data_IF_387362190910
#
_entry.id   IF_387362190910
#
_cell.length_a   1.000
_cell.length_b   1.000
_cell.length_c   1.000
_cell.angle_alpha   90.00
_cell.angle_beta   90.00
_cell.angle_gamma   90.00
#
_symmetry.space_group_name_H-M   'P 1'
#
loop_
_entity.id
_entity.type
_entity.pdbx_description
1 polymer ?
#
# COMPACT_ATOMS: atom_id res chain seq x y z
N UNK A 1 -3.05 -8.33 29.82
CA UNK A 1 -2.04 -8.93 28.96
C UNK A 1 -2.02 -8.67 27.39
N UNK A 2 -0.49 -8.33 27.43
CA UNK A 2 -0.41 -7.82 25.86
C UNK A 2 0.07 -8.77 24.65
N UNK A 3 -0.85 -9.59 24.07
CA UNK A 3 -0.31 -9.85 23.37
C UNK A 3 0.60 -9.60 22.05
N UNK A 4 1.75 -9.97 22.48
CA UNK A 4 3.01 -10.03 21.44
C UNK A 4 2.46 -10.59 20.15
N UNK A 5 1.61 -9.80 19.04
CA UNK A 5 2.00 -11.10 18.35
C UNK A 5 3.40 -10.72 17.21
N UNK A 6 3.62 -12.65 17.11
CA UNK A 6 5.26 -12.71 16.90
C UNK A 6 5.32 -11.84 15.60
N UNK A 7 6.28 -10.62 15.43
CA UNK A 7 6.61 -10.21 14.02
C UNK A 7 7.59 -11.16 13.94
N UNK A 8 7.95 -11.69 12.21
CA UNK A 8 9.26 -12.86 12.21
C UNK A 8 9.82 -11.93 10.91
N UNK A 9 11.22 -11.25 11.31
CA UNK A 9 11.94 -11.00 10.11
C UNK A 9 12.48 -12.13 9.44
N UNK A 10 11.97 -11.86 7.74
CA UNK A 10 11.88 -13.28 6.95
C UNK A 10 13.32 -13.53 6.14
N UNK A 11 13.87 -12.60 5.29
CA UNK A 11 15.32 -12.23 5.22
C UNK A 11 15.98 -11.08 5.17
N UNK A 12 17.61 -11.32 4.54
CA UNK A 12 18.41 -9.98 4.44
C UNK A 12 18.45 -10.48 2.91
N UNK A 13 17.94 -9.40 1.74
CA UNK A 13 18.16 -9.31 0.78
C UNK A 13 18.69 -7.79 0.72
N UNK A 14 20.18 -7.88 0.04
CA UNK A 14 20.55 -6.47 -0.41
C UNK A 14 20.53 -5.44 0.91
N UNK A 15 20.68 -5.74 1.75
CA UNK A 15 20.33 -5.12 3.56
C UNK A 15 18.69 -4.37 3.12
N UNK A 16 17.58 -4.76 2.21
CA UNK A 16 16.05 -4.71 2.60
C UNK A 16 15.59 -5.69 3.74
N UNK A 17 15.19 -5.15 4.82
CA UNK A 17 14.30 -6.13 5.94
C UNK A 17 12.85 -6.17 5.47
N UNK A 18 12.72 -7.26 5.50
CA UNK A 18 10.82 -7.53 5.12
C UNK A 18 10.25 -8.08 6.38
N UNK A 19 9.19 -7.82 6.96
CA UNK A 19 8.43 -8.00 8.07
C UNK A 19 7.18 -8.32 7.65
N UNK A 20 6.90 -9.67 8.38
CA UNK A 20 5.56 -10.40 8.05
C UNK A 20 4.15 -9.98 8.81
N UNK A 21 3.55 -9.46 8.62
CA UNK A 21 2.21 -9.65 9.83
C UNK A 21 1.87 -10.71 9.51
N UNK A 22 0.86 -11.05 10.81
CA UNK A 22 -0.29 -12.09 10.77
C UNK A 22 -1.24 -11.65 9.84
N UNK A 23 -1.62 -10.66 9.29
CA UNK A 23 -2.62 -10.67 8.03
C UNK A 23 -1.69 -11.29 6.45
N UNK A 24 -0.79 -11.51 6.48
CA UNK A 24 -0.18 -11.53 5.44
C UNK A 24 0.79 -10.27 4.74
N UNK A 25 0.67 -8.86 5.19
CA UNK A 25 1.17 -7.93 4.73
C UNK A 25 2.34 -7.92 4.95
N UNK A 26 3.32 -7.76 3.66
CA UNK A 26 4.67 -7.59 4.01
C UNK A 26 4.96 -6.24 4.29
N UNK A 27 6.11 -5.90 5.03
CA UNK A 27 6.04 -4.44 5.73
C UNK A 27 8.06 -4.09 5.14
N UNK A 28 8.49 -3.42 4.17
CA UNK A 28 9.27 -3.13 3.37
C UNK A 28 10.41 -1.69 3.80
N UNK A 29 11.30 -2.54 4.96
CA UNK A 29 12.34 -1.47 5.68
C UNK A 29 14.08 -1.29 5.26
N UNK A 30 14.21 -0.32 5.22
CA UNK A 30 15.73 -0.12 4.81
C UNK A 30 16.47 0.43 6.13
N UNK A 31 17.24 -0.32 6.42
CA UNK A 31 18.27 0.04 7.79
C UNK A 31 19.20 0.86 7.15
N UNK A 32 18.94 2.44 8.11
CA UNK A 32 20.50 3.19 8.02
C UNK A 32 20.97 3.48 8.87
N UNK A 33 22.29 3.53 8.50
CA UNK A 33 23.39 3.09 9.72
C UNK A 33 23.86 4.59 10.42
N UNK A 34 23.26 5.31 11.50
CA UNK A 34 23.71 6.43 12.31
C UNK A 34 24.90 6.26 12.95
N UNK A 35 25.20 7.15 13.70
CA UNK A 35 26.57 7.03 14.82
C UNK A 35 25.32 6.56 15.66
N UNK A 36 25.82 5.67 16.62
CA UNK A 36 25.38 5.16 17.96
C UNK A 36 24.11 4.01 17.82
N UNK A 37 24.05 3.96 16.01
CA UNK A 37 22.89 2.65 16.32
C UNK A 37 22.52 2.46 14.59
N UNK A 38 21.43 1.82 14.64
CA UNK A 38 20.86 1.62 13.09
C UNK A 38 19.04 2.25 13.30
N UNK A 39 19.00 3.04 12.11
CA UNK A 39 17.48 3.67 11.61
C UNK A 39 16.99 2.36 11.09
N UNK A 40 15.30 2.08 11.21
CA UNK A 40 14.60 1.02 10.05
C UNK A 40 13.68 2.37 9.26
N UNK A 41 13.89 2.82 8.07
CA UNK A 41 12.78 3.73 7.26
C UNK A 41 11.93 2.62 6.69
N UNK A 42 10.70 2.59 7.19
CA UNK A 42 9.64 1.99 5.98
C UNK A 42 9.60 2.53 4.63
N UNK A 43 10.11 1.95 3.52
CA UNK A 43 9.60 2.45 2.54
C UNK A 43 8.36 2.01 2.09
N UNK A 44 7.35 1.29 2.61
CA UNK A 44 6.87 0.53 1.68
C UNK A 44 6.07 -0.82 2.37
N UNK A 45 4.97 -1.26 2.05
CA UNK A 45 4.08 -2.38 1.93
C UNK A 45 3.16 -3.43 1.45
N UNK A 46 3.26 -4.44 1.05
CA UNK A 46 2.36 -5.23 0.10
C UNK A 46 1.42 -6.16 0.53
N UNK A 47 0.34 -6.49 -0.05
CA UNK A 47 -0.29 -7.41 0.24
C UNK A 47 -0.18 -8.27 -0.99
N UNK A 48 0.85 -9.14 -1.32
CA UNK A 48 0.72 -10.26 -2.17
C UNK A 48 -0.56 -10.82 -2.36
N UNK A 49 -1.27 -11.50 -1.08
CA UNK A 49 -2.40 -12.39 -1.69
C UNK A 49 -3.54 -11.51 -2.42
N UNK A 50 -3.67 -10.02 -2.48
CA UNK A 50 -4.46 -9.33 -2.71
C UNK A 50 -3.74 -8.35 -4.16
N UNK A 51 -2.67 -8.77 -4.46
CA UNK A 51 -2.33 -7.88 -5.50
C UNK A 51 -2.15 -6.29 -5.32
N UNK A 52 -1.66 -6.47 -4.05
CA UNK A 52 -1.35 -4.71 -3.92
C UNK A 52 0.06 -4.35 -3.13
N UNK A 53 0.65 -3.20 -3.81
CA UNK A 53 1.94 -2.59 -3.51
C UNK A 53 1.95 -1.44 -2.63
N UNK A 54 2.48 -0.54 -1.89
CA UNK A 54 2.63 1.07 -1.80
C UNK A 54 3.97 0.78 -1.65
N UNK A 55 4.18 2.02 -2.31
CA UNK A 55 6.16 2.20 -2.02
C UNK A 55 6.17 3.98 -1.70
N UNK A 56 6.18 4.42 -0.39
CA UNK A 56 6.47 5.49 -0.11
C UNK A 56 7.72 6.39 -0.91
N UNK A 57 7.43 7.47 -1.25
CA UNK A 57 9.17 8.12 -1.66
C UNK A 57 9.60 8.69 -0.59
N UNK A 58 10.94 8.00 -1.01
CA UNK A 58 11.86 8.97 0.14
C UNK A 58 11.68 10.50 0.67
N UNK A 59 11.85 10.79 -0.08
CA UNK A 59 11.18 12.20 0.24
C UNK A 59 10.14 12.76 -0.29
N UNK A 60 9.32 13.65 0.53
CA UNK A 60 7.58 14.20 -0.06
C UNK A 60 6.83 13.39 0.79
N UNK A 61 5.43 13.77 0.45
CA UNK A 61 4.23 13.31 0.73
C UNK A 61 3.75 12.25 -0.67
N UNK A 62 4.28 11.55 -1.28
CA UNK A 62 4.46 10.45 -2.67
C UNK A 62 4.05 9.55 -1.84
N UNK A 63 3.17 8.53 -2.27
CA UNK A 63 3.38 7.22 -2.64
C UNK A 63 2.60 6.52 -4.13
N UNK A 64 3.10 5.65 -4.44
CA UNK A 64 3.08 4.61 -5.65
C UNK A 64 1.72 3.77 -5.22
N UNK A 65 1.04 3.43 -5.47
CA UNK A 65 0.47 2.29 -5.58
C UNK A 65 0.53 1.71 -7.02
N UNK A 66 0.84 0.08 -6.37
CA UNK A 66 0.69 -0.88 -7.52
C UNK A 66 -0.07 -1.82 -7.49
N UNK A 67 -1.44 -2.05 -8.51
CA UNK A 67 -2.55 -2.83 -8.24
C UNK A 67 -2.07 -4.03 -9.25
N UNK A 68 -2.47 -5.50 -8.98
CA UNK A 68 -2.60 -6.76 -9.81
C UNK A 68 -3.39 -7.59 -9.67
N UNK A 69 -4.40 -7.45 -8.73
CA UNK A 69 -5.30 -7.95 -7.83
C UNK A 69 -6.72 -8.17 -8.72
N UNK A 70 -7.75 -8.23 -8.20
CA UNK A 70 -9.46 -8.92 -8.60
C UNK A 70 -9.48 -8.30 -9.89
N UNK A 71 -10.07 -7.01 -9.79
CA UNK A 71 -10.29 -6.38 -11.17
C UNK A 71 -9.17 -6.62 -12.44
N UNK A 72 -7.90 -6.79 -12.26
CA UNK A 72 -6.62 -6.54 -13.14
C UNK A 72 -7.00 -8.42 -13.52
N UNK A 73 -6.91 -9.39 -12.79
CA UNK A 73 -7.01 -10.66 -13.35
C UNK A 73 -8.42 -10.91 -13.88
N UNK A 74 -9.91 -9.97 -13.39
CA UNK A 74 -11.14 -10.24 -14.12
C UNK A 74 -11.00 -10.05 -15.33
N UNK A 75 -9.65 -9.15 -15.92
CA UNK A 75 -9.85 -8.70 -17.21
C UNK A 75 -10.70 -6.76 -17.27
N UNK A 76 -10.57 -6.40 -16.18
CA UNK A 76 -10.53 -5.04 -16.14
C UNK A 76 -9.95 -3.80 -17.46
N UNK A 77 -10.52 -3.29 -18.35
CA UNK A 77 -10.15 -2.71 -19.07
C UNK A 77 -9.20 -1.01 -18.78
N UNK A 78 -9.78 -0.90 -17.57
CA UNK A 78 -9.32 0.01 -17.03
C UNK A 78 -9.13 0.12 -15.36
N UNK A 79 -8.25 0.31 -14.52
CA UNK A 79 -8.83 0.69 -13.24
C UNK A 79 -8.59 1.79 -12.49
N UNK A 80 -9.04 2.08 -11.68
CA UNK A 80 -9.39 3.45 -11.02
C UNK A 80 -8.63 3.29 -9.44
N UNK A 81 -8.06 3.92 -9.00
CA UNK A 81 -7.58 4.52 -7.54
C UNK A 81 -8.36 5.30 -7.24
N UNK A 82 -9.66 4.77 -5.98
CA UNK A 82 -10.45 5.53 -5.33
C UNK A 82 -10.08 5.51 -3.68
N UNK A 83 -10.07 6.62 -3.53
CA UNK A 83 -8.86 7.42 -2.21
C UNK A 83 -9.17 8.03 -1.52
N UNK A 84 -9.46 8.62 -0.23
CA UNK A 84 -9.80 9.35 0.72
C UNK A 84 -8.59 9.46 2.10
N UNK A 85 -9.19 10.58 2.84
CA UNK A 85 -8.06 11.16 4.10
C UNK A 85 -9.75 10.93 5.42
N UNK A 86 -9.07 11.15 6.42
CA UNK A 86 -10.20 11.12 7.53
C UNK A 86 -10.00 9.60 7.83
N UNK A 87 -11.28 9.26 8.63
CA UNK A 87 -11.70 8.43 9.73
C UNK A 87 -12.14 6.81 8.17
N UNK A 88 -11.58 5.57 8.65
CA UNK A 88 -11.76 4.63 7.50
C UNK A 88 -13.50 4.04 7.53
N UNK A 89 -14.10 5.28 8.17
CA UNK A 89 -15.73 4.86 7.89
C UNK A 89 -16.43 6.37 7.54
N UNK A 90 -15.60 7.17 7.00
CA UNK A 90 -15.98 8.72 7.21
C UNK A 90 -15.21 9.55 6.27
N UNK A 91 -14.92 8.73 4.96
CA UNK A 91 -13.41 9.58 4.10
C UNK A 91 -14.19 10.57 3.49
N UNK A 92 -13.12 11.33 3.34
CA UNK A 92 -12.70 13.04 3.35
C UNK A 92 -11.90 13.24 2.02
N UNK A 93 -12.55 14.26 1.52
CA UNK A 93 -11.52 14.55 0.28
C UNK A 93 -11.56 13.57 -0.84
N UNK A 94 -12.23 12.54 -1.06
CA UNK A 94 -12.39 11.26 -2.29
C UNK A 94 -11.99 11.81 -3.45
N UNK A 95 -11.10 11.22 -4.08
CA UNK A 95 -10.91 11.41 -5.18
C UNK A 95 -10.85 9.93 -5.73
N UNK A 96 -11.07 9.79 -7.38
CA UNK A 96 -11.32 8.76 -8.27
C UNK A 96 -10.38 8.81 -9.00
N UNK A 97 -9.54 8.14 -9.19
CA UNK A 97 -8.15 8.43 -10.46
C UNK A 97 -8.06 7.85 -11.06
N UNK A 98 -8.00 8.21 -12.38
CA UNK A 98 -7.56 6.62 -13.58
C UNK A 98 -5.99 6.24 -13.16
N UNK A 99 -5.61 4.97 -13.10
CA UNK A 99 -4.49 4.62 -13.46
C UNK A 99 -3.81 4.25 -14.60
N UNK A 100 -2.48 4.02 -14.54
CA UNK A 100 -1.76 4.00 -15.10
C UNK A 100 -1.71 2.50 -16.02
N UNK A 101 -1.49 2.00 -17.15
CA UNK A 101 -1.16 0.74 -17.39
C UNK A 101 0.24 0.14 -17.60
N UNK A 102 0.93 -0.35 -16.70
CA UNK A 102 2.34 -0.95 -16.81
C UNK A 102 2.44 -2.32 -17.08
N UNK A 103 3.69 -2.62 -17.25
CA UNK A 103 3.90 -4.63 -17.36
C UNK A 103 4.12 -4.91 -16.03
N UNK A 104 3.65 -4.28 -14.87
CA UNK A 104 3.70 -4.46 -13.37
C UNK A 104 2.26 -4.32 -13.14
N UNK A 105 1.63 -4.25 -13.92
CA UNK A 105 0.16 -3.66 -13.10
C UNK A 105 -0.09 -2.56 -13.81
N UNK A 106 -1.70 -2.08 -12.70
CA UNK A 106 -1.71 -0.82 -12.58
C UNK A 106 -1.37 -0.22 -11.65
N UNK A 107 -0.73 0.95 -12.05
CA UNK A 107 -0.11 1.88 -11.22
C UNK A 107 -0.54 3.66 -10.86
N UNK A 108 -0.66 3.78 -10.02
CA UNK A 108 -0.38 5.73 -9.74
C UNK A 108 0.67 6.36 -8.70
N UNK A 109 0.09 7.41 -8.94
CA UNK A 109 1.91 7.96 -7.67
C UNK A 109 0.56 9.34 -7.52
N UNK A 110 0.24 9.05 -5.82
CA UNK A 110 -0.83 9.63 -5.33
C UNK A 110 0.14 10.92 -3.96
N UNK A 111 -0.20 12.42 -4.21
CA UNK A 111 0.54 13.21 -3.31
C UNK A 111 -0.54 13.04 -2.40
N UNK A 112 -0.47 12.71 -0.82
CA UNK A 112 -0.91 12.66 0.70
C UNK A 112 -0.80 13.87 1.04
N UNK A 113 -2.39 14.29 0.97
CA UNK A 113 -2.14 15.50 1.41
C UNK A 113 -2.36 15.55 2.98
N UNK A 114 -2.54 14.29 3.65
CA UNK A 114 -2.36 14.09 5.19
C UNK A 114 -1.61 12.80 5.43
N UNK A 115 -1.26 12.84 6.35
CA UNK A 115 -0.32 11.86 6.97
C UNK A 115 -0.90 9.73 6.33
N UNK A 116 -2.39 9.82 6.48
CA UNK A 116 -2.79 8.63 5.83
C UNK A 116 -3.60 8.96 4.93
N UNK A 117 -3.97 7.86 4.17
CA UNK A 117 -4.80 7.46 3.31
C UNK A 117 -5.74 6.61 3.27
N UNK A 118 -7.07 6.09 3.13
CA UNK A 118 -7.58 5.37 2.93
C UNK A 118 -8.02 5.02 1.54
N UNK A 119 -8.22 3.74 0.87
CA UNK A 119 -8.25 3.54 -0.50
C UNK A 119 -8.63 1.61 -1.08
N UNK A 120 -9.24 2.06 -1.88
CA UNK A 120 -9.77 0.96 -2.54
C UNK A 120 -9.66 1.00 -4.17
N UNK A 121 -10.05 -0.31 -4.72
CA UNK A 121 -10.10 0.17 -6.35
C UNK A 121 -11.52 -0.43 -7.24
N UNK A 122 -11.74 0.65 -8.35
CA UNK A 122 -12.79 0.15 -8.86
C UNK A 122 -12.35 0.06 -10.59
N UNK A 123 -13.48 -0.67 -11.38
CA UNK A 123 -13.13 -0.39 -13.27
C UNK A 123 -14.30 0.62 -13.67
N UNK A 124 -13.73 0.75 -14.55
CA UNK A 124 -14.72 1.42 -15.88
C UNK A 124 -16.34 0.83 -15.57
N UNK A 125 -16.53 -0.73 -15.71
CA UNK A 125 -17.90 -1.28 -15.55
C UNK A 125 -18.71 -1.06 -14.27
N UNK A 126 -17.56 -0.61 -13.31
CA UNK A 126 -18.38 -0.26 -11.69
C UNK A 126 -18.40 -1.43 -10.84
N UNK A 127 -17.56 -2.27 -10.81
CA UNK A 127 -17.50 -2.84 -10.28
C UNK A 127 -15.97 -2.87 -8.85
N UNK A 128 -15.99 -3.13 -7.53
CA UNK A 128 -15.29 -2.92 -6.69
C UNK A 128 -13.96 -3.75 -6.03
N UNK A 129 -12.63 -3.22 -5.44
CA UNK A 129 -12.16 -4.19 -4.52
C UNK A 129 -11.97 -2.99 -3.66
N UNK A 130 -12.64 -3.12 -2.92
CA UNK A 130 -12.72 -2.67 -1.26
C UNK A 130 -12.21 -3.77 -0.13
N UNK A 131 -11.39 -4.89 -0.72
CA UNK A 131 -10.85 -5.31 0.24
C UNK A 131 -12.40 -6.52 1.13
N UNK A 132 -13.49 -6.49 0.51
CA UNK A 132 -14.38 -7.08 1.15
C UNK A 132 -14.73 -6.10 2.60
N UNK A 133 -14.75 -4.74 1.88
CA UNK A 133 -15.20 -3.44 3.26
C UNK A 133 -14.03 -3.14 3.92
N UNK A 134 -12.73 -3.87 4.27
CA UNK A 134 -12.16 -3.35 4.91
C UNK A 134 -10.72 -2.49 4.25
N UNK A 135 -11.10 -2.32 3.09
CA UNK A 135 -10.35 -1.39 2.41
C UNK A 135 -8.63 -1.48 1.98
N UNK A 136 -7.82 -0.84 2.34
CA UNK A 136 -6.58 -0.52 2.47
C UNK A 136 -5.86 0.99 2.94
N UNK A 137 -4.74 1.01 3.28
CA UNK A 137 -4.37 2.44 4.24
C UNK A 137 -3.04 2.42 3.56
N UNK A 138 -2.83 3.77 3.04
CA UNK A 138 -1.64 4.40 2.87
C UNK A 138 -0.68 4.82 4.19
N UNK A 139 -0.34 4.78 5.16
CA UNK A 139 0.33 5.65 6.37
C UNK A 139 1.65 5.82 6.20
N UNK A 140 2.15 7.04 5.82
CA UNK A 140 3.86 7.35 6.68
C UNK A 140 4.10 7.45 8.09
#
# INVERSE_FOLDING_TARGET
MACRKKITVLELINFHVIIKSPGGIIIHVNPIKIPGGVLYLVQGWSDSTRGVEVKQAAYGNEATVLYTGLLAKSGADQVYLHCGFGDPTHWQNVTTQRMDRTPRGWEKTVRLAENKATFCFKDSANNWDNNSGYNWMIGT
#
